data_IF_689533838249
#
_entry.id   IF_689533838249
#
_cell.length_a   1.000
_cell.length_b   1.000
_cell.length_c   1.000
_cell.angle_alpha   90.00
_cell.angle_beta   90.00
_cell.angle_gamma   90.00
#
_symmetry.space_group_name_H-M   'P 1'
#
loop_
_entity.id
_entity.type
_entity.pdbx_description
1 polymer ?
#
# COMPACT_ATOMS: atom_id res chain seq x y z
N UNK A 1 -17.96 17.76 -6.18
CA UNK A 1 -19.18 16.62 -5.62
C UNK A 1 -19.59 15.32 -6.16
N UNK A 2 -19.50 14.23 -5.47
CA UNK A 2 -20.08 12.74 -6.53
C UNK A 2 -21.61 13.04 -6.69
N UNK A 3 -22.23 12.60 -7.97
CA UNK A 3 -23.48 13.04 -8.74
C UNK A 3 -24.40 11.80 -7.70
N UNK A 4 -24.15 10.93 -7.17
CA UNK A 4 -25.07 9.84 -6.37
C UNK A 4 -24.95 10.21 -5.00
N UNK A 5 -25.69 9.25 -4.39
CA UNK A 5 -25.84 9.07 -3.07
C UNK A 5 -23.97 8.57 -2.69
N UNK A 6 -23.90 9.50 -1.22
CA UNK A 6 -22.51 8.85 -0.80
C UNK A 6 -22.24 9.18 1.02
N UNK A 7 -22.45 8.18 1.49
CA UNK A 7 -22.09 8.02 3.26
C UNK A 7 -20.73 7.93 3.39
N UNK A 8 -20.41 8.06 4.53
CA UNK A 8 -19.00 7.69 4.62
C UNK A 8 -19.31 7.34 6.51
N UNK A 9 -18.34 5.82 6.97
CA UNK A 9 -18.44 5.56 8.17
C UNK A 9 -17.46 5.50 8.59
N UNK A 10 -16.91 6.12 9.49
CA UNK A 10 -15.62 6.25 10.50
C UNK A 10 -15.06 5.23 11.25
N UNK A 11 -13.92 4.47 11.41
CA UNK A 11 -14.38 3.33 12.96
C UNK A 11 -13.42 4.09 13.65
N UNK A 12 -13.52 4.11 14.59
CA UNK A 12 -12.45 4.69 15.54
C UNK A 12 -12.04 3.45 16.47
N UNK A 13 -10.92 3.09 15.83
CA UNK A 13 -10.00 2.00 16.32
C UNK A 13 -9.29 2.54 17.74
N UNK A 14 -9.93 2.87 18.68
CA UNK A 14 -9.43 3.16 20.03
C UNK A 14 -8.27 4.42 20.67
N UNK A 15 -8.72 5.16 19.39
CA UNK A 15 -7.82 6.44 19.81
C UNK A 15 -8.15 7.19 20.84
N UNK A 16 -7.14 7.62 21.38
CA UNK A 16 -7.02 8.46 22.48
C UNK A 16 -6.78 10.18 22.34
N UNK A 17 -6.63 10.20 21.01
CA UNK A 17 -6.52 11.70 21.07
C UNK A 17 -7.61 12.94 20.56
N UNK A 18 -8.63 12.50 20.62
CA UNK A 18 -10.06 12.65 20.56
C UNK A 18 -10.81 12.58 18.58
N UNK A 19 -10.08 11.44 17.64
CA UNK A 19 -10.31 11.18 17.05
C UNK A 19 -11.36 11.41 15.74
N UNK A 20 -12.32 10.97 16.93
CA UNK A 20 -14.35 10.77 16.48
C UNK A 20 -14.86 12.03 16.37
N UNK A 21 -14.54 13.33 17.47
CA UNK A 21 -14.86 14.85 17.93
C UNK A 21 -14.31 15.54 16.97
N UNK A 22 -12.91 14.92 16.65
CA UNK A 22 -12.41 15.87 15.27
C UNK A 22 -13.49 15.64 13.74
N UNK A 23 -13.47 14.81 13.65
CA UNK A 23 -14.35 13.32 12.70
C UNK A 23 -15.93 14.44 12.55
N UNK A 24 -16.25 14.49 13.48
CA UNK A 24 -18.11 15.02 13.63
C UNK A 24 -18.26 16.64 13.29
N UNK A 25 -17.17 17.14 13.64
CA UNK A 25 -16.86 18.37 14.17
C UNK A 25 -16.28 19.10 12.60
N UNK A 26 -15.57 18.76 12.21
CA UNK A 26 -14.85 18.58 10.62
C UNK A 26 -16.21 18.21 9.79
N UNK A 27 -17.12 17.64 9.72
CA UNK A 27 -18.95 17.08 9.05
C UNK A 27 -19.45 18.26 9.51
N UNK A 28 -19.84 18.49 9.99
CA UNK A 28 -20.60 19.50 10.54
C UNK A 28 -20.13 20.71 9.88
N UNK A 29 -18.74 21.07 10.10
CA UNK A 29 -18.16 22.77 9.27
C UNK A 29 -18.44 22.58 8.41
N UNK A 30 -18.71 21.62 7.23
CA UNK A 30 -19.21 21.94 5.79
C UNK A 30 -20.36 21.01 5.59
N UNK A 31 -21.83 20.73 6.46
CA UNK A 31 -23.01 20.73 6.42
C UNK A 31 -23.05 19.07 6.19
N UNK A 32 -21.77 18.55 6.34
CA UNK A 32 -22.06 16.87 5.96
C UNK A 32 -22.02 16.05 7.12
N UNK A 33 -23.12 16.55 8.09
CA UNK A 33 -23.09 15.22 9.14
C UNK A 33 -23.58 14.32 9.21
N UNK A 34 -25.05 14.35 8.30
CA UNK A 34 -26.01 13.53 8.26
C UNK A 34 -25.38 12.69 6.99
N UNK A 35 -24.53 12.71 6.35
CA UNK A 35 -23.32 11.53 5.60
C UNK A 35 -22.39 11.28 6.07
N UNK A 36 -22.12 11.24 7.71
CA UNK A 36 -20.70 10.59 8.56
C UNK A 36 -21.25 9.66 9.79
N UNK A 37 -21.02 8.53 9.93
CA UNK A 37 -21.53 8.02 10.72
C UNK A 37 -19.81 7.74 11.32
N UNK A 38 -19.71 8.02 12.66
CA UNK A 38 -18.86 7.88 13.66
C UNK A 38 -19.57 5.90 14.55
N UNK A 39 -18.10 5.20 14.04
CA UNK A 39 -18.53 4.04 14.98
C UNK A 39 -17.11 3.71 15.95
N UNK A 40 -17.08 3.86 17.33
CA UNK A 40 -16.34 3.12 18.36
C UNK A 40 -15.97 1.86 17.92
N UNK A 41 -14.79 1.51 17.78
CA UNK A 41 -14.08 0.19 17.68
C UNK A 41 -14.23 -0.48 18.71
N UNK A 42 -14.19 -1.86 18.71
CA UNK A 42 -14.69 -2.88 19.40
C UNK A 42 -13.36 -3.01 19.66
N UNK A 43 -12.78 -4.28 21.06
CA UNK A 43 -11.57 -4.94 21.38
C UNK A 43 -11.39 -5.89 20.05
N UNK A 44 -9.52 -5.85 19.70
CA UNK A 44 -9.50 -6.89 18.29
C UNK A 44 -9.45 -8.60 18.95
N UNK A 45 -10.52 -9.05 18.68
CA UNK A 45 -10.55 -10.55 18.67
C UNK A 45 -9.41 -10.87 17.80
N UNK A 46 -9.22 -12.33 18.62
CA UNK A 46 -8.02 -13.15 18.00
C UNK A 46 -7.90 -13.75 16.41
N UNK A 47 -6.68 -13.68 15.96
CA UNK A 47 -6.62 -13.53 14.20
C UNK A 47 -6.72 -13.24 13.61
N UNK A 48 -7.16 -11.53 14.25
CA UNK A 48 -7.51 -10.04 13.40
C UNK A 48 -6.39 -9.27 13.56
N UNK A 49 -6.10 -8.43 12.19
CA UNK A 49 -5.12 -6.89 12.01
C UNK A 49 -5.99 -6.13 13.03
N UNK A 50 -5.49 -5.22 13.24
CA UNK A 50 -6.47 -3.60 13.90
C UNK A 50 -7.00 -3.21 12.91
N UNK A 51 -6.30 -2.84 11.56
CA UNK A 51 -6.68 -2.01 10.29
C UNK A 51 -7.78 -3.16 10.10
N UNK A 52 -7.63 -4.42 9.64
CA UNK A 52 -8.82 -5.39 9.34
C UNK A 52 -10.15 -5.55 10.29
N UNK A 53 -10.22 -5.77 11.23
CA UNK A 53 -11.08 -5.94 12.41
C UNK A 53 -11.86 -4.16 12.39
N UNK A 54 -11.38 -2.90 12.16
CA UNK A 54 -12.19 -1.68 11.94
C UNK A 54 -12.87 -1.80 10.88
N UNK A 55 -11.51 -1.99 9.64
CA UNK A 55 -13.04 -2.53 8.25
C UNK A 55 -13.65 -3.19 8.32
N UNK A 56 -13.92 -4.30 9.18
CA UNK A 56 -15.27 -5.58 9.57
C UNK A 56 -16.33 -4.86 9.67
N UNK A 57 -15.34 -4.02 11.12
CA UNK A 57 -16.39 -3.52 11.97
C UNK A 57 -17.73 -2.27 11.10
N UNK A 58 -16.92 -1.62 10.24
CA UNK A 58 -17.87 -0.50 9.34
C UNK A 58 -18.72 -1.44 8.53
N UNK A 59 -17.86 -2.22 7.94
CA UNK A 59 -18.80 -3.50 6.73
C UNK A 59 -20.13 -3.97 7.05
N UNK A 60 -20.34 -4.35 8.71
CA UNK A 60 -21.02 -4.86 9.07
C UNK A 60 -22.07 -3.69 9.22
N UNK A 61 -21.75 -2.77 9.76
CA UNK A 61 -23.11 -2.00 9.57
C UNK A 61 -23.36 -1.56 8.38
N UNK A 62 -22.83 -1.67 7.14
CA UNK A 62 -23.17 -1.45 5.96
C UNK A 62 -24.30 -2.15 4.98
N UNK A 63 -23.99 -3.82 5.78
CA UNK A 63 -24.29 -4.88 5.68
C UNK A 63 -26.24 -5.12 6.15
N UNK A 64 -25.95 -4.55 7.40
CA UNK A 64 -27.32 -4.12 8.60
C UNK A 64 -27.69 -3.39 8.13
N UNK A 65 -27.67 -2.58 6.74
CA UNK A 65 -28.51 -0.73 6.25
C UNK A 65 -29.46 -1.72 5.75
N UNK A 66 -30.63 -0.69 5.40
CA UNK A 66 -31.78 -1.28 4.53
C UNK A 66 -31.43 -0.85 3.26
N UNK A 67 -29.85 -0.19 2.40
CA UNK A 67 -29.92 -0.34 1.32
C UNK A 67 -28.39 -0.68 1.10
N UNK A 68 -28.08 -1.39 0.17
CA UNK A 68 -26.60 -2.29 -0.06
C UNK A 68 -25.84 -1.26 -0.82
N UNK A 69 -24.49 -0.61 -0.82
CA UNK A 69 -24.27 0.20 -2.04
C UNK A 69 -23.95 -0.70 -3.18
N UNK A 70 -23.83 0.15 -4.56
CA UNK A 70 -23.52 -0.70 -5.92
C UNK A 70 -21.82 -0.68 -5.06
N UNK A 71 -20.98 0.16 -4.54
CA UNK A 71 -19.07 0.31 -4.55
C UNK A 71 -19.52 0.52 -2.92
N UNK A 72 -18.06 0.24 -2.49
CA UNK A 72 -17.57 0.57 -0.86
C UNK A 72 -16.17 0.60 -1.37
N UNK A 73 -15.52 2.54 -0.83
CA UNK A 73 -14.51 2.46 -1.03
C UNK A 73 -13.79 2.73 0.85
N UNK A 74 -12.90 1.80 0.52
CA UNK A 74 -11.89 1.43 1.61
C UNK A 74 -11.30 2.55 1.52
N UNK A 75 -10.56 3.37 2.46
CA UNK A 75 -9.98 4.46 2.49
C UNK A 75 -8.80 4.96 4.21
N UNK A 76 -7.85 4.69 4.21
CA UNK A 76 -7.28 5.39 5.29
C UNK A 76 -7.75 6.85 5.53
N UNK A 77 -7.22 7.15 6.81
CA UNK A 77 -7.84 8.34 7.38
C UNK A 77 -6.55 9.54 6.76
N UNK A 78 -5.94 9.30 6.43
CA UNK A 78 -4.31 10.10 5.81
C UNK A 78 -4.54 10.70 4.78
N UNK A 79 -5.42 9.59 4.05
CA UNK A 79 -5.54 10.16 2.36
C UNK A 79 -6.39 10.83 1.83
N UNK A 80 -6.12 12.32 1.38
CA UNK A 80 -6.68 13.42 0.81
C UNK A 80 -6.83 13.24 -0.92
N UNK A 81 -8.40 13.23 -1.38
CA UNK A 81 -8.91 13.47 -2.20
C UNK A 81 -9.10 15.02 -2.76
N UNK A 82 -8.88 14.93 -4.32
CA UNK A 82 -9.27 16.45 -4.89
C UNK A 82 -9.77 15.72 -6.14
N UNK A 83 -10.48 17.13 -6.81
CA UNK A 83 -11.09 17.00 -8.15
C UNK A 83 -12.19 15.80 -8.23
N UNK A 84 -12.34 14.90 -9.20
CA UNK A 84 -13.64 14.34 -9.41
C UNK A 84 -12.92 12.92 -9.10
N UNK A 85 -12.07 12.50 -8.67
CA UNK A 85 -11.90 11.49 -8.51
C UNK A 85 -12.27 9.90 -8.03
N UNK A 86 -13.45 10.50 -7.10
CA UNK A 86 -14.61 9.36 -6.69
C UNK A 86 -14.95 8.82 -7.94
N UNK A 87 -15.65 10.23 -8.72
CA UNK A 87 -16.54 9.98 -9.65
C UNK A 87 -15.37 9.14 -10.94
N UNK A 88 -14.70 9.72 -11.36
CA UNK A 88 -13.76 8.55 -12.33
C UNK A 88 -13.21 7.29 -12.09
N UNK A 89 -13.05 6.76 -10.62
CA UNK A 89 -12.91 5.60 -9.79
C UNK A 89 -14.31 4.65 -10.20
N UNK A 90 -15.65 5.39 -9.99
CA UNK A 90 -16.94 4.72 -10.28
C UNK A 90 -16.93 4.32 -11.38
N UNK A 91 -16.85 5.54 -12.63
CA UNK A 91 -17.20 5.51 -13.81
C UNK A 91 -16.47 4.36 -14.52
N UNK A 92 -14.61 4.25 -14.13
CA UNK A 92 -14.22 3.50 -14.85
C UNK A 92 -14.32 1.81 -14.31
N UNK A 93 -14.74 1.65 -13.14
CA UNK A 93 -15.15 0.48 -12.64
C UNK A 93 -16.60 -0.20 -13.19
N UNK A 94 -17.64 0.69 -13.56
CA UNK A 94 -18.38 0.50 -14.37
C UNK A 94 -18.10 0.15 -16.17
N UNK A 95 -17.62 1.11 -16.64
CA UNK A 95 -17.29 1.07 -17.90
C UNK A 95 -16.07 -0.06 -17.96
N UNK A 96 -15.02 -0.86 -17.39
CA UNK A 96 -14.40 -1.42 -17.66
C UNK A 96 -14.72 -2.75 -16.54
N UNK A 97 -15.99 -3.00 -16.22
CA UNK A 97 -16.65 -4.20 -15.20
C UNK A 97 -15.75 -4.59 -14.06
N UNK A 98 -15.24 -3.57 -13.44
CA UNK A 98 -13.71 -4.29 -12.68
C UNK A 98 -14.62 -4.59 -11.23
N UNK A 99 -14.45 -5.60 -10.94
CA UNK A 99 -14.33 -6.21 -9.36
C UNK A 99 -13.93 -5.17 -8.53
N UNK A 100 -12.56 -4.01 -8.79
CA UNK A 100 -12.05 -3.27 -7.81
C UNK A 100 -11.31 -2.69 -8.92
N UNK A 101 -11.03 -0.99 -8.32
CA UNK A 101 -10.16 -0.15 -8.87
C UNK A 101 -9.21 0.52 -7.42
N UNK A 102 -8.55 0.86 -7.89
CA UNK A 102 -7.56 0.99 -6.45
C UNK A 102 -6.14 1.87 -7.04
N UNK A 103 -5.87 2.86 -6.41
CA UNK A 103 -4.97 4.06 -6.38
C UNK A 103 -3.97 3.96 -5.73
N UNK A 104 -2.58 3.76 -6.10
CA UNK A 104 -1.44 3.82 -5.39
C UNK A 104 -0.96 5.69 -5.14
N UNK A 105 -2.09 6.24 -3.78
CA UNK A 105 -1.62 7.50 -2.86
C UNK A 105 -0.54 7.73 -2.99
N UNK A 106 -0.25 9.05 -3.73
CA UNK A 106 0.91 9.44 -3.89
C UNK A 106 1.34 10.01 -2.26
N UNK A 107 2.92 9.54 -1.83
CA UNK A 107 2.94 9.42 -0.63
C UNK A 107 3.54 11.13 -0.38
N UNK A 108 4.01 11.29 0.66
CA UNK A 108 4.44 12.97 0.90
C UNK A 108 5.69 12.31 0.62
N UNK A 109 6.68 13.87 0.02
CA UNK A 109 7.67 13.41 -0.45
C UNK A 109 8.69 14.76 -0.25
N UNK A 110 8.37 15.24 1.02
CA UNK A 110 9.22 16.72 1.28
C UNK A 110 9.82 17.14 2.00
N UNK A 111 10.56 16.34 2.94
CA UNK A 111 11.42 15.85 3.71
C UNK A 111 12.91 14.98 3.06
N UNK A 112 14.39 15.61 3.88
CA UNK A 112 15.30 14.68 2.87
C UNK A 112 15.46 13.29 2.52
N UNK A 113 14.66 12.69 4.00
CA UNK A 113 14.75 11.13 4.11
C UNK A 113 13.34 11.09 3.16
N UNK A 114 12.25 11.66 3.36
CA UNK A 114 11.15 11.05 2.01
C UNK A 114 11.67 11.24 0.52
N UNK A 115 12.17 12.07 -0.23
CA UNK A 115 13.14 12.30 -1.31
C UNK A 115 13.68 11.31 -1.10
N UNK A 116 14.28 10.55 -0.72
CA UNK A 116 15.80 9.74 -0.57
C UNK A 116 14.75 8.18 -1.00
N UNK A 117 13.95 7.70 0.25
CA UNK A 117 13.22 6.56 0.23
C UNK A 117 11.66 6.19 -0.84
N UNK A 118 10.95 7.36 -0.57
CA UNK A 118 9.45 7.13 -0.79
C UNK A 118 9.29 7.00 -2.34
N UNK A 119 10.18 7.74 -3.30
CA UNK A 119 10.64 7.32 -5.05
C UNK A 119 11.07 5.86 -4.82
N UNK A 120 11.66 5.41 -4.61
CA UNK A 120 12.17 3.87 -4.79
C UNK A 120 11.16 3.05 -4.31
N UNK A 121 10.60 3.65 -2.91
CA UNK A 121 9.00 2.53 -2.75
C UNK A 121 8.12 1.87 -3.05
N UNK A 122 7.75 3.43 -4.59
CA UNK A 122 7.04 3.33 -5.98
C UNK A 122 7.23 2.63 -6.59
N UNK A 123 8.74 2.55 -6.56
CA UNK A 123 9.62 2.05 -7.77
C UNK A 123 9.74 0.51 -7.60
N UNK A 124 10.01 0.25 -6.28
CA UNK A 124 10.36 -1.22 -6.01
C UNK A 124 9.05 -2.04 -6.15
N UNK A 125 8.10 -1.49 -5.59
CA UNK A 125 6.15 -1.85 -5.84
C UNK A 125 5.90 -2.61 -7.28
N UNK A 126 6.39 -1.53 -7.84
CA UNK A 126 6.23 -1.36 -9.36
C UNK A 126 7.07 -2.78 -10.23
N UNK A 127 7.92 -2.86 -9.69
CA UNK A 127 8.54 -3.73 -10.05
C UNK A 127 8.15 -5.44 -9.30
N UNK A 128 7.75 -5.43 -7.74
CA UNK A 128 6.46 -6.53 -7.53
C UNK A 128 5.55 -6.89 -8.35
N UNK A 129 4.62 -5.68 -8.06
CA UNK A 129 3.42 -5.64 -9.23
C UNK A 129 3.06 -5.04 -9.85
N UNK A 130 3.98 -5.39 -11.22
CA UNK A 130 3.58 -4.53 -12.49
C UNK A 130 2.30 -4.26 -12.80
N UNK A 131 1.90 -3.31 -13.16
CA UNK A 131 0.38 -2.58 -13.18
C UNK A 131 -0.26 -3.52 -14.28
N UNK A 132 0.75 -3.58 -15.46
CA UNK A 132 0.02 -4.40 -16.65
C UNK A 132 -0.77 -5.89 -16.23
N UNK A 133 -0.02 -7.04 -15.37
CA UNK A 133 -0.11 -8.10 -14.86
C UNK A 133 -1.48 -8.01 -14.13
N UNK A 134 -1.58 -6.82 -13.14
CA UNK A 134 -2.55 -7.14 -12.26
C UNK A 134 -4.07 -6.84 -12.82
N UNK A 135 -4.07 -5.66 -14.01
CA UNK A 135 -4.98 -5.73 -14.67
C UNK A 135 -5.41 -6.88 -15.78
N UNK A 136 -4.43 -7.94 -16.24
CA UNK A 136 -4.54 -8.87 -16.91
C UNK A 136 -5.29 -9.77 -16.47
N UNK A 137 -5.84 -10.24 -17.32
CA UNK A 137 -7.30 -11.64 -16.74
C UNK A 137 -6.57 -12.83 -16.66
N UNK A 138 -5.42 -12.73 -17.12
CA UNK A 138 -4.63 -14.25 -17.64
C UNK A 138 -3.42 -14.49 -16.61
N UNK A 139 -3.15 -13.56 -15.97
CA UNK A 139 -2.42 -13.31 -14.93
C UNK A 139 -2.97 -13.45 -13.08
N UNK A 140 -2.42 -14.26 -12.59
CA UNK A 140 -2.84 -15.09 -11.12
C UNK A 140 -1.94 -13.54 -10.58
N UNK A 141 -1.35 -12.81 -10.72
CA UNK A 141 -0.96 -11.50 -9.84
C UNK A 141 -2.04 -10.53 -9.64
N UNK A 142 -2.61 -10.38 -8.56
CA UNK A 142 -3.20 -9.49 -8.14
C UNK A 142 -2.76 -8.15 -6.59
N UNK A 143 -2.97 -7.29 -6.78
CA UNK A 143 -2.56 -5.90 -5.89
C UNK A 143 -3.83 -5.19 -6.00
N UNK A 144 -4.03 -4.47 -5.00
CA UNK A 144 -4.08 -3.05 -4.95
C UNK A 144 -2.92 -2.24 -3.72
N UNK A 145 -3.47 -0.90 -4.15
CA UNK A 145 -2.37 0.01 -3.13
C UNK A 145 -3.53 0.56 -1.96
N UNK A 146 -2.89 0.47 -0.66
CA UNK A 146 -3.46 0.52 0.48
C UNK A 146 -4.06 2.44 0.40
N UNK A 147 -4.89 2.61 1.39
CA UNK A 147 -5.57 3.93 1.19
C UNK A 147 -6.46 3.99 0.27
N UNK A 148 -7.11 3.10 -0.75
CA UNK A 148 -7.63 4.03 -1.79
C UNK A 148 -8.05 2.46 -3.06
N UNK A 149 -9.34 1.77 -2.21
CA UNK A 149 -9.48 0.69 -2.95
C UNK A 149 -11.00 0.56 -3.07
N UNK A 150 -11.40 1.17 -4.07
CA UNK A 150 -12.66 1.10 -4.42
C UNK A 150 -13.21 -0.20 -5.25
N UNK A 151 -14.55 -0.99 -4.59
CA UNK A 151 -14.72 -2.68 -4.46
C UNK A 151 -15.81 -2.51 -4.60
N UNK A 152 -16.75 -3.19 -5.68
CA UNK A 152 -17.80 -3.43 -5.79
C UNK A 152 -18.04 -4.20 -4.67
N UNK A 153 -19.70 -3.91 -4.49
CA UNK A 153 -20.13 -4.64 -3.34
C UNK A 153 -20.29 -6.25 -3.32
N UNK A 154 -20.63 -6.50 -4.44
CA UNK A 154 -21.29 -7.63 -4.54
C UNK A 154 -19.66 -9.00 -4.76
N UNK A 155 -19.47 -8.16 -5.35
CA UNK A 155 -17.49 -8.96 -5.68
C UNK A 155 -16.69 -8.92 -4.34
N UNK A 156 -16.96 -8.05 -3.35
CA UNK A 156 -16.40 -8.24 -1.82
C UNK A 156 -17.16 -9.56 -1.32
N UNK A 157 -18.45 -9.02 -1.16
CA UNK A 157 -19.04 -10.10 -0.62
C UNK A 157 -19.04 -11.54 -1.05
N UNK A 158 -19.20 -11.78 -2.65
CA UNK A 158 -18.87 -13.36 -3.01
C UNK A 158 -16.97 -13.56 -3.08
N UNK A 159 -16.04 -12.72 -2.62
CA UNK A 159 -15.25 -13.11 -2.27
C UNK A 159 -14.70 -13.70 -0.85
N UNK A 160 -15.63 -13.44 0.29
CA UNK A 160 -15.45 -13.57 1.46
C UNK A 160 -15.49 -12.76 2.16
N UNK A 161 -15.71 -11.53 1.49
CA UNK A 161 -15.71 -10.60 2.59
C UNK A 161 -14.38 -9.82 2.99
N UNK A 162 -14.02 -9.22 3.87
CA UNK A 162 -12.10 -8.92 4.83
C UNK A 162 -12.08 -9.84 5.36
N UNK A 163 -13.34 -10.57 6.10
CA UNK A 163 -12.71 -11.99 6.88
C UNK A 163 -11.69 -12.61 6.05
N UNK A 164 -11.57 -13.02 4.75
CA UNK A 164 -11.07 -13.89 4.39
C UNK A 164 -9.52 -13.50 4.16
N UNK A 165 -9.33 -12.47 4.68
CA UNK A 165 -7.60 -11.65 4.46
C UNK A 165 -7.68 -11.26 6.04
N UNK A 166 -8.53 -11.66 6.72
CA UNK A 166 -8.34 -11.29 8.65
C UNK A 166 -6.93 -11.07 9.01
N UNK A 167 -6.23 -12.45 8.63
CA UNK A 167 -5.04 -12.35 9.53
C UNK A 167 -3.61 -11.35 8.66
N UNK A 168 -3.95 -10.79 7.64
CA UNK A 168 -3.31 -10.67 6.27
C UNK A 168 -2.19 -8.83 6.79
N UNK A 169 -1.31 -9.39 6.80
CA UNK A 169 -0.20 -8.14 7.22
C UNK A 169 -0.29 -6.87 6.06
N UNK A 170 -0.61 -7.67 4.68
CA UNK A 170 -0.68 -6.65 3.58
C UNK A 170 -1.89 -6.79 3.40
N UNK A 171 -2.82 -5.95 3.90
CA UNK A 171 -4.38 -6.19 3.48
C UNK A 171 -4.16 -5.91 2.06
N UNK A 172 -3.77 -5.48 1.55
CA UNK A 172 -4.41 -4.65 -0.06
C UNK A 172 -3.95 -5.43 -1.29
N UNK A 173 -2.89 -6.08 -1.17
CA UNK A 173 -2.64 -6.95 -1.71
C UNK A 173 -3.58 -8.26 -1.64
N UNK A 174 -3.60 -9.01 -0.68
CA UNK A 174 -4.38 -10.16 -0.01
C UNK A 174 -6.02 -9.41 -0.99
N UNK A 175 -6.03 -8.55 -0.71
CA UNK A 175 -7.76 -8.10 -1.27
C UNK A 175 -7.56 -7.86 -2.87
N UNK A 176 -6.74 -7.50 -3.31
CA UNK A 176 -6.43 -7.12 -4.71
C UNK A 176 -6.56 -8.94 -4.99
N UNK A 177 -5.88 -9.74 -4.43
CA UNK A 177 -5.56 -11.40 -5.51
C UNK A 177 -6.79 -11.42 -5.40
N UNK A 178 -8.30 -11.64 -3.99
CA UNK A 178 -9.40 -12.33 -3.61
C UNK A 178 -10.32 -11.89 -4.55
N UNK A 179 -10.36 -10.09 -4.91
CA UNK A 179 -11.14 -9.65 -5.84
C UNK A 179 -10.96 -9.95 -7.09
N UNK A 180 -9.80 -10.31 -7.61
CA UNK A 180 -9.17 -11.11 -9.04
C UNK A 180 -10.23 -12.79 -9.27
N UNK A 181 -10.75 -13.14 -8.17
CA UNK A 181 -11.20 -14.15 -8.85
C UNK A 181 -12.64 -13.54 -9.02
N UNK A 182 -13.46 -12.53 -8.69
CA UNK A 182 -14.56 -11.99 -8.92
C UNK A 182 -14.76 -11.58 -10.22
N UNK A 183 -13.36 -10.98 -10.43
CA UNK A 183 -13.75 -10.26 -12.07
C UNK A 183 -12.06 -9.53 -12.21
N UNK A 184 -11.91 -8.53 -13.30
CA UNK A 184 -10.85 -8.07 -13.55
C UNK A 184 -10.96 -7.06 -12.40
N UNK A 185 -9.82 -6.44 -12.06
CA UNK A 185 -9.25 -5.51 -11.28
C UNK A 185 -8.14 -4.72 -11.41
N UNK A 186 -7.88 -3.19 -11.43
CA UNK A 186 -7.01 -1.95 -12.01
C UNK A 186 -6.24 -1.45 -10.84
N UNK A 187 -4.95 -1.59 -10.86
CA UNK A 187 -4.37 -0.88 -9.78
C UNK A 187 -3.63 1.05 -11.01
N UNK A 188 -3.30 1.82 -10.36
CA UNK A 188 -2.47 3.09 -11.11
C UNK A 188 -2.65 4.17 -10.03
N UNK A 189 -1.89 5.27 -10.52
CA UNK A 189 -1.95 6.76 -10.31
C UNK A 189 -2.43 7.68 -10.05
N UNK A 190 -2.55 8.08 -9.43
CA UNK A 190 -3.14 9.81 -9.64
C UNK A 190 -1.99 10.62 -8.98
N UNK A 191 -2.04 11.95 -9.13
CA UNK A 191 -1.65 13.41 -8.56
C UNK A 191 -2.82 13.99 -7.51
N UNK A 192 -3.93 13.59 -7.63
CA UNK A 192 -5.35 13.84 -6.98
C UNK A 192 -5.99 12.79 -6.12
N UNK A 193 -5.21 11.71 -5.30
CA UNK A 193 -5.04 11.30 -3.98
C UNK A 193 -3.70 11.40 -3.24
N UNK A 194 -3.35 11.91 -2.42
CA UNK A 194 -2.33 12.00 -1.63
C UNK A 194 -2.39 11.78 -0.48
N UNK A 195 -1.54 11.04 0.21
CA UNK A 195 -1.18 10.60 2.14
C UNK A 195 -0.58 12.21 2.44
N UNK A 196 -1.43 12.36 3.63
CA UNK A 196 -0.84 13.49 4.23
C UNK A 196 0.72 13.16 5.70
N UNK A 197 0.48 11.89 5.51
CA UNK A 197 1.26 11.02 6.72
C UNK A 197 2.69 11.78 6.40
N UNK A 198 3.02 12.23 7.38
CA UNK A 198 4.74 12.73 7.15
C UNK A 198 5.33 11.47 7.66
N UNK A 199 6.77 11.13 7.11
CA UNK A 199 7.76 10.37 7.58
C UNK A 199 9.05 10.86 7.30
N UNK A 200 9.54 11.77 8.68
CA UNK A 200 10.44 12.67 8.86
C UNK A 200 11.65 12.36 8.72
N UNK A 201 12.02 11.15 9.13
CA UNK A 201 13.40 10.47 9.20
C UNK A 201 13.41 9.19 8.37
N UNK A 202 14.65 9.35 8.52
CA UNK A 202 14.84 7.95 7.69
C UNK A 202 14.41 6.64 8.63
N UNK A 203 14.68 6.78 10.15
CA UNK A 203 13.70 5.47 10.77
C UNK A 203 12.59 5.66 10.64
N UNK A 204 11.22 6.59 10.47
CA UNK A 204 9.51 6.63 10.47
C UNK A 204 9.58 5.91 8.64
N UNK A 205 10.31 6.11 7.97
CA UNK A 205 9.90 5.54 6.23
C UNK A 205 10.82 4.14 6.48
N UNK A 206 11.37 3.57 7.04
CA UNK A 206 12.11 2.33 7.52
C UNK A 206 10.98 1.60 8.39
N UNK A 207 10.88 1.99 9.28
CA UNK A 207 9.67 1.33 10.51
C UNK A 207 8.71 0.95 9.38
N UNK A 208 7.87 2.09 8.07
CA UNK A 208 6.26 1.59 7.84
C UNK A 208 7.45 0.14 6.78
N UNK A 209 8.63 0.48 6.17
CA UNK A 209 9.07 -0.81 5.30
C UNK A 209 8.81 -1.70 6.07
N UNK A 210 9.68 -1.81 7.07
CA UNK A 210 9.96 -3.39 7.83
C UNK A 210 8.77 -3.83 8.95
N UNK A 211 7.83 -2.96 8.70
CA UNK A 211 6.41 -3.75 9.19
C UNK A 211 5.64 -4.66 7.63
N UNK A 212 6.29 -4.50 7.39
CA UNK A 212 5.49 -5.64 6.44
C UNK A 212 6.66 -6.17 5.06
N UNK A 213 7.80 -5.66 5.22
CA UNK A 213 8.84 -6.56 4.15
C UNK A 213 8.82 -7.95 4.50
N UNK A 214 8.99 -8.37 5.36
CA UNK A 214 8.99 -10.03 5.90
C UNK A 214 7.57 -10.75 5.51
N UNK A 215 6.64 -10.59 5.71
CA UNK A 215 5.46 -10.54 5.11
C UNK A 215 5.31 -10.63 3.70
N UNK A 216 5.77 -9.85 2.98
CA UNK A 216 5.63 -9.64 1.36
C UNK A 216 6.45 -10.98 1.20
N UNK A 217 7.07 -11.60 1.78
CA UNK A 217 8.23 -13.02 1.71
C UNK A 217 7.71 -13.96 2.04
N UNK A 218 6.08 -13.75 2.42
CA UNK A 218 5.26 -14.87 2.87
C UNK A 218 6.33 -15.70 4.83
N UNK A 219 7.07 -14.82 5.41
CA UNK A 219 7.94 -15.51 6.38
C UNK A 219 8.86 -16.69 5.62
N UNK A 220 9.19 -16.34 4.74
CA UNK A 220 10.04 -17.73 4.16
C UNK A 220 11.84 -17.07 4.11
N UNK A 221 12.60 -17.80 5.30
CA UNK A 221 13.76 -17.43 4.87
C UNK A 221 14.25 -17.42 3.76
N UNK A 222 14.14 -18.34 3.22
CA UNK A 222 14.54 -18.91 1.48
C UNK A 222 14.14 -17.47 0.58
N UNK A 223 13.28 -17.02 0.80
CA UNK A 223 12.69 -16.15 -0.49
C UNK A 223 13.59 -14.72 0.07
N UNK A 224 13.85 -14.44 1.53
CA UNK A 224 14.72 -13.36 1.98
C UNK A 224 16.26 -13.98 2.13
N UNK A 225 16.83 -14.76 1.88
CA UNK A 225 17.89 -15.51 1.15
C UNK A 225 18.31 -14.72 -0.18
N UNK A 226 17.11 -15.48 -0.82
CA UNK A 226 16.95 -15.21 -2.54
C UNK A 226 17.05 -13.59 -2.62
N UNK A 227 16.16 -13.12 -1.91
CA UNK A 227 15.93 -12.03 -2.23
C UNK A 227 17.04 -10.60 -2.31
N UNK A 228 17.58 -10.77 -0.85
CA UNK A 228 19.19 -10.24 -0.97
C UNK A 228 20.07 -10.67 -1.81
N UNK A 229 19.79 -11.63 -2.06
CA UNK A 229 21.14 -11.84 -3.40
C UNK A 229 20.80 -11.87 -4.49
N UNK A 230 19.21 -11.29 -5.12
CA UNK A 230 18.70 -10.76 -6.24
C UNK A 230 18.88 -9.27 -6.44
N UNK A 231 18.80 -8.73 -5.62
CA UNK A 231 19.11 -7.21 -4.92
C UNK A 231 20.35 -6.94 -4.79
N UNK A 232 21.30 -7.90 -5.01
CA UNK A 232 22.62 -7.34 -4.93
C UNK A 232 23.28 -7.75 -6.02
N UNK A 233 22.86 -8.81 -7.23
CA UNK A 233 23.15 -9.08 -8.34
C UNK A 233 22.38 -7.85 -9.22
N UNK A 234 21.61 -6.91 -9.10
CA UNK A 234 20.19 -6.11 -9.97
C UNK A 234 21.17 -5.15 -9.34
N UNK A 235 21.01 -4.18 -8.34
CA UNK A 235 21.46 -3.23 -7.75
C UNK A 235 23.10 -2.89 -7.21
N UNK A 236 23.84 -3.25 -6.80
CA UNK A 236 25.27 -3.59 -6.32
C UNK A 236 26.14 -4.26 -7.36
N UNK A 237 25.90 -5.06 -7.68
CA UNK A 237 27.12 -6.03 -8.77
C UNK A 237 27.12 -5.01 -10.15
N UNK A 238 26.43 -4.00 -10.54
CA UNK A 238 27.01 -3.06 -12.08
C UNK A 238 27.70 -1.93 -11.34
N UNK A 239 27.00 -1.22 -10.29
CA UNK A 239 27.94 -0.22 -9.57
C UNK A 239 29.44 -0.97 -9.30
N UNK A 240 29.74 -2.12 -8.63
CA UNK A 240 30.81 -2.40 -8.24
C UNK A 240 31.41 -3.31 -9.36
N UNK A 241 31.23 -3.88 -10.27
CA UNK A 241 32.13 -4.11 -11.35
C UNK A 241 32.42 -2.39 -12.62
N UNK A 242 31.21 -2.18 -12.92
CA UNK A 242 31.96 -0.64 -12.97
C UNK A 242 33.26 0.02 -12.46
N UNK A 243 33.08 0.10 -10.85
CA UNK A 243 33.85 1.00 -10.46
C UNK A 243 34.87 -0.17 -10.44
N UNK A 244 35.32 -1.21 -10.33
CA UNK A 244 36.00 -2.04 -9.77
C UNK A 244 37.00 -3.54 -10.52
N UNK A 245 35.64 -3.52 -11.61
CA UNK A 245 36.32 -4.20 -12.97
C UNK A 245 36.80 -3.74 -14.31
N UNK A 246 37.41 -4.73 -14.78
CA UNK A 246 37.80 -4.51 -15.91
C UNK A 246 37.01 -4.80 -17.62
N UNK A 247 38.20 -4.28 -18.53
CA UNK A 247 37.68 -4.97 -20.45
C UNK A 247 35.45 -4.50 -20.38
N UNK A 248 35.35 -5.32 -21.04
CA UNK A 248 34.02 -5.28 -22.18
C UNK A 248 33.17 -5.76 -20.21
N UNK A 249 33.51 -6.04 -19.04
CA UNK A 249 32.50 -6.68 -18.07
C UNK A 249 31.97 -4.77 -17.49
N UNK A 250 33.50 -3.97 -17.31
CA UNK A 250 32.97 -2.29 -16.93
C UNK A 250 32.07 -1.65 -17.51
N UNK A 251 32.11 -2.08 -18.76
CA UNK A 251 31.24 -0.94 -19.64
C UNK A 251 30.31 -2.00 -19.74
N UNK A 252 29.45 -3.03 -19.68
CA UNK A 252 27.98 -3.54 -19.50
C UNK A 252 27.38 -3.59 -18.33
N UNK A 253 28.46 -3.06 -17.24
CA UNK A 253 28.12 -2.81 -15.96
C UNK A 253 27.88 -1.97 -15.35
N UNK A 254 28.92 -0.50 -16.21
CA UNK A 254 28.22 1.01 -16.48
C UNK A 254 26.92 1.10 -17.36
N UNK A 255 26.75 0.24 -18.52
CA UNK A 255 25.84 0.28 -19.10
C UNK A 255 24.84 0.07 -18.59
N UNK A 256 24.19 -1.06 -17.37
CA UNK A 256 23.09 -1.39 -16.53
C UNK A 256 23.07 -0.82 -15.66
N UNK A 257 23.46 0.27 -15.35
CA UNK A 257 23.72 0.95 -14.03
C UNK A 257 22.94 2.27 -14.64
N UNK A 258 23.90 2.90 -15.38
CA UNK A 258 23.11 3.76 -16.58
C UNK A 258 21.38 3.34 -16.70
N UNK A 259 21.29 2.00 -16.90
CA UNK A 259 19.65 1.79 -17.83
C UNK A 259 19.05 1.61 -16.21
N UNK A 260 19.76 1.20 -14.82
CA UNK A 260 18.83 1.44 -14.18
C UNK A 260 18.56 2.94 -13.60
N UNK A 261 19.27 3.78 -13.40
CA UNK A 261 19.12 5.01 -13.25
C UNK A 261 18.16 5.78 -14.39
N UNK A 262 18.17 5.36 -15.94
CA UNK A 262 16.92 5.68 -16.49
C UNK A 262 15.74 5.43 -16.25
N UNK A 263 15.57 3.78 -15.84
CA UNK A 263 14.48 3.27 -15.42
C UNK A 263 13.39 4.05 -13.84
N UNK A 264 14.71 4.93 -13.28
CA UNK A 264 14.20 5.08 -12.31
C UNK A 264 13.11 6.45 -12.81
N UNK A 265 13.89 7.14 -13.50
CA UNK A 265 13.35 8.43 -14.22
C UNK A 265 11.75 8.97 -14.09
N UNK A 266 11.05 7.88 -14.38
CA UNK A 266 9.42 7.97 -14.70
C UNK A 266 9.00 8.70 -13.10
N UNK A 267 9.82 7.51 -12.28
CA UNK A 267 9.15 7.50 -10.88
C UNK A 267 9.83 9.15 -10.34
N UNK A 268 11.25 9.54 -10.16
CA UNK A 268 11.23 10.73 -10.14
C UNK A 268 11.01 11.76 -10.31
N UNK A 269 10.17 11.89 -11.35
CA UNK A 269 9.60 13.00 -12.42
C UNK A 269 8.05 12.68 -12.05
N UNK A 270 7.39 11.78 -11.65
CA UNK A 270 6.31 12.12 -10.64
C UNK A 270 6.04 12.55 -9.45
N UNK A 271 7.39 12.16 -8.62
CA UNK A 271 7.46 13.04 -7.20
C UNK A 271 8.02 14.58 -7.82
N UNK A 272 8.51 14.65 -8.80
CA UNK A 272 9.05 16.17 -8.82
C UNK A 272 10.55 16.07 -8.54
N UNK A 273 11.38 15.18 -8.31
CA UNK A 273 12.67 15.05 -7.60
C UNK A 273 13.36 14.65 -8.95
N UNK A 274 14.85 15.48 -8.42
CA UNK A 274 15.91 15.96 -8.97
C UNK A 274 16.38 14.20 -10.10
N UNK A 275 17.02 14.56 -11.29
CA UNK A 275 17.10 13.06 -11.93
C UNK A 275 18.94 12.52 -11.36
N UNK A 276 18.99 13.34 -10.52
CA UNK A 276 20.26 12.69 -9.95
C UNK A 276 20.36 11.48 -8.93
N UNK A 277 19.39 11.28 -8.19
CA UNK A 277 18.72 10.25 -7.95
C UNK A 277 18.85 9.16 -8.63
N UNK A 278 18.52 9.02 -9.46
CA UNK A 278 19.21 8.32 -10.50
C UNK A 278 20.48 7.01 -9.91
N UNK A 279 21.21 7.66 -10.05
CA UNK A 279 22.44 6.92 -10.56
C UNK A 279 22.39 6.30 -8.56
N UNK A 280 22.12 7.02 -7.97
CA UNK A 280 21.59 7.20 -6.16
C UNK A 280 21.04 5.73 -5.55
N UNK A 281 20.17 5.09 -6.99
CA UNK A 281 19.28 4.27 -6.55
C UNK A 281 19.74 2.54 -5.96
N UNK A 282 21.77 2.56 -6.27
CA UNK A 282 22.58 1.23 -5.21
C UNK A 282 22.04 1.62 -3.71
N UNK A 283 22.50 2.67 -3.77
CA UNK A 283 22.52 3.08 -2.19
C UNK A 283 20.95 2.92 -1.45
N UNK A 284 20.27 3.18 -2.47
CA UNK A 284 18.85 3.55 -2.21
C UNK A 284 18.31 1.86 -1.41
N UNK A 285 19.15 1.22 -2.42
CA UNK A 285 18.59 -0.54 -2.10
C UNK A 285 19.09 -1.08 -1.12
N UNK A 286 20.39 -1.01 -1.03
CA UNK A 286 21.01 -0.90 0.47
C UNK A 286 20.18 -0.25 1.64
N UNK A 287 19.90 0.44 1.60
CA UNK A 287 18.84 0.83 3.19
C UNK A 287 17.37 -0.48 3.00
N UNK A 288 16.82 -0.42 1.69
CA UNK A 288 15.73 -1.24 1.62
C UNK A 288 16.23 -2.83 1.79
N UNK A 289 17.20 -3.28 1.61
CA UNK A 289 17.98 -4.72 2.41
C UNK A 289 17.77 -4.37 3.93
N UNK A 290 18.27 -3.47 4.14
CA UNK A 290 18.39 -3.57 5.96
C UNK A 290 17.38 -3.47 6.44
N UNK A 291 16.14 -2.73 5.76
CA UNK A 291 14.63 -2.89 6.40
C UNK A 291 14.08 -3.94 6.31
N UNK A 292 14.24 -4.56 5.11
CA UNK A 292 14.08 -6.30 4.93
C UNK A 292 14.05 -7.19 6.12
N UNK A 293 15.55 -7.36 6.50
CA UNK A 293 16.62 -7.91 7.25
C UNK A 293 16.01 -7.69 8.61
N UNK A 294 16.24 -6.00 8.88
CA UNK A 294 15.59 -5.56 9.94
C UNK A 294 13.70 -5.99 10.30
N UNK A 295 12.95 -5.82 9.33
CA UNK A 295 11.54 -6.43 9.46
C UNK A 295 11.52 -8.48 9.58
N UNK A 296 12.51 -9.36 9.30
CA UNK A 296 12.70 -10.60 9.56
C UNK A 296 13.17 -10.89 11.01
N UNK A 297 14.14 -9.79 11.57
CA UNK A 297 14.59 -10.07 12.99
C UNK A 297 13.74 -9.12 13.89
N UNK A 298 12.91 -8.41 14.08
CA UNK A 298 11.50 -8.16 14.48
C UNK A 298 10.33 -9.05 14.35
N UNK A 299 10.33 -9.65 13.32
CA UNK A 299 9.49 -10.92 13.43
C UNK A 299 9.87 -12.37 14.64
N UNK A 300 11.26 -12.70 13.89
CA UNK A 300 11.50 -13.67 15.26
C UNK A 300 11.75 -12.92 16.58
N UNK A 301 11.92 -11.69 17.01
CA UNK A 301 11.61 -11.59 18.05
C UNK A 301 9.93 -10.97 18.54
N UNK A 302 9.09 -11.93 18.23
CA UNK A 302 8.01 -11.94 18.26
C UNK A 302 7.00 -10.23 18.27
N UNK A 303 7.90 -8.99 17.70
CA UNK A 303 7.42 -7.60 17.42
C UNK A 303 7.64 -7.42 15.85
N UNK A 304 7.10 -8.23 14.72
CA UNK A 304 6.85 -8.11 13.94
C UNK A 304 5.16 -7.64 13.81
N UNK A 305 5.17 -6.72 12.77
CA UNK A 305 4.00 -6.26 11.88
C UNK A 305 3.14 -5.26 12.82
N UNK A 306 4.06 -4.15 13.89
CA UNK A 306 3.55 -3.29 14.89
C UNK A 306 2.34 -2.50 13.74
N UNK A 307 1.26 -2.30 14.58
CA UNK A 307 0.40 -1.52 14.52
C UNK A 307 -0.50 -0.65 15.81
N UNK A 308 -0.32 0.54 16.00
CA UNK A 308 -0.60 1.21 17.21
C UNK A 308 -0.15 0.39 18.13
N UNK A 309 1.52 0.62 18.19
CA UNK A 309 1.47 -0.11 19.37
C UNK A 309 1.66 -1.62 19.65
N UNK A 310 0.20 -2.36 18.99
CA UNK A 310 0.34 -3.88 19.11
C UNK A 310 0.80 -4.26 17.85
N UNK A 311 1.85 -5.23 18.67
CA UNK A 311 2.55 -6.23 17.61
C UNK A 311 1.37 -7.50 16.76
N UNK A 312 1.41 -7.61 15.47
CA UNK A 312 0.65 -8.71 14.77
C UNK A 312 1.19 -9.87 14.53
N UNK A 313 2.53 -10.45 14.63
CA UNK A 313 3.50 -11.81 14.40
C UNK A 313 2.71 -12.40 14.74
N UNK A 314 2.03 -13.01 16.04
CA UNK A 314 1.26 -14.03 16.47
C UNK A 314 0.24 -14.34 15.44
N UNK A 315 -0.10 -13.50 14.47
CA UNK A 315 -1.90 -13.45 13.86
C UNK A 315 -1.21 -14.25 12.70
N UNK A 316 -0.23 -13.97 11.89
CA UNK A 316 0.24 -14.53 10.81
C UNK A 316 0.99 -15.52 10.64
N UNK A 317 1.81 -16.03 11.93
CA UNK A 317 2.35 -17.63 11.64
C UNK A 317 1.28 -18.84 12.13
N UNK A 318 0.12 -18.34 12.17
CA UNK A 318 -0.85 -19.47 12.13
C UNK A 318 -1.88 -19.35 10.72
N UNK A 319 -0.94 -19.15 10.02
CA UNK A 319 -1.26 -19.27 7.99
C UNK A 319 -0.69 -20.87 7.51
#
# INVERSE_FOLDING_TARGET
PYPGALSMILVDDQSQDGTSQIASEAAATIGASDRLTVLQGRPLPSGWTGKLWAVKQGLTLVESGATQPEYVLLTDADIVYSGDVLMRLVARAQNEKLAMTSIMAKLRCESLAEKYLIPAFIFFFGMLYPFGWVRSRTRATGAAAGGCILARWDALKNAGGIEAIRGSLIDDCALGVRLKTQGPVWLGFSQNVVSVRASDTVGDVGQMISRSAYAQLHYSPALLIGTMFAMTIVFLAPVLISLFGHGLAAVFAAAAWLLMALAFQPTLRYYGQSALWGPALPAIAVAYMVFTVNSAIQHFQGRGGMWKGRAQAQVSSSQ
#
